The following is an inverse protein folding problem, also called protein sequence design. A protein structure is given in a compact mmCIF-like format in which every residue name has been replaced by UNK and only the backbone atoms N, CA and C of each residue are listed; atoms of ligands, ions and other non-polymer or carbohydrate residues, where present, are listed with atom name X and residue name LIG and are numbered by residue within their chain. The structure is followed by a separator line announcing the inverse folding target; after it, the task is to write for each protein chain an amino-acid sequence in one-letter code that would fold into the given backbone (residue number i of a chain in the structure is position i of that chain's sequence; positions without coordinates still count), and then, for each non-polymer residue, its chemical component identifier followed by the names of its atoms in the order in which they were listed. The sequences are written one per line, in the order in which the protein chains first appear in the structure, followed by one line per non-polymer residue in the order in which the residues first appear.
data_IF_863007904003
#
_entry.id   IF_863007904003
#
_cell.length_a   1.000
_cell.length_b   1.000
_cell.length_c   1.000
_cell.angle_alpha   90.00
_cell.angle_beta   90.00
_cell.angle_gamma   90.00
#
_symmetry.space_group_name_H-M   'P 1'
#
loop_
_entity.id
_entity.type
_entity.pdbx_description
1 polymer ?
#
# COMPACT_ATOMS: atom_id res chain seq x y z
N UNK A 1 3.97 -13.34 12.90
CA UNK A 1 2.63 -13.08 12.75
C UNK A 1 1.98 -12.34 11.03
N UNK A 2 0.98 -13.02 10.34
CA UNK A 2 0.55 -12.63 9.06
C UNK A 2 -0.07 -10.62 9.21
N UNK A 3 -0.29 -10.08 8.36
CA UNK A 3 -0.47 -9.13 8.78
C UNK A 3 -1.68 -9.11 7.40
N UNK A 4 -2.96 -8.53 7.63
CA UNK A 4 -3.95 -8.40 6.18
C UNK A 4 -3.39 -7.99 5.05
N UNK A 5 -3.05 -7.82 4.38
CA UNK A 5 -2.89 -6.51 3.30
C UNK A 5 -3.94 -6.68 2.12
N UNK A 6 -4.42 -5.42 2.27
CA UNK A 6 -5.73 -4.56 1.62
C UNK A 6 -5.73 -4.58 0.22
N UNK A 7 -3.67 -3.97 0.04
CA UNK A 7 -3.80 -3.30 -1.09
C UNK A 7 -2.27 -3.59 -1.26
N UNK A 8 -2.17 -3.24 -2.94
CA UNK A 8 -0.59 -3.26 -3.21
C UNK A 8 -0.39 -2.21 -4.38
N UNK A 9 0.63 -1.17 -4.26
CA UNK A 9 0.86 -0.60 -5.34
C UNK A 9 1.97 -1.35 -6.38
N UNK A 10 1.36 -1.97 -7.76
CA UNK A 10 2.30 -2.70 -8.59
C UNK A 10 2.31 -1.55 -9.62
N UNK A 11 3.80 -2.01 -10.01
CA UNK A 11 4.60 -0.71 -11.30
C UNK A 11 5.34 -2.21 -12.21
N UNK A 12 5.22 -1.92 -13.71
CA UNK A 12 5.75 -2.62 -14.30
C UNK A 12 7.07 -3.17 -13.91
N UNK A 13 7.84 -4.19 -14.36
CA UNK A 13 9.18 -4.35 -14.23
C UNK A 13 10.15 -3.48 -14.94
N UNK A 14 10.22 -3.68 -16.21
CA UNK A 14 10.49 -2.41 -17.04
C UNK A 14 10.63 -1.17 -16.90
N UNK A 15 9.33 -0.67 -16.56
CA UNK A 15 9.52 0.78 -16.19
C UNK A 15 9.96 1.11 -15.12
N UNK A 16 10.08 0.52 -13.73
CA UNK A 16 11.21 0.32 -12.67
C UNK A 16 12.44 -0.01 -12.99
N UNK A 17 12.87 -0.51 -13.56
CA UNK A 17 14.25 -0.87 -14.43
C UNK A 17 14.46 0.49 -15.11
N UNK A 18 13.78 1.08 -15.80
CA UNK A 18 14.11 1.95 -16.74
C UNK A 18 14.34 3.07 -15.90
N UNK A 19 13.28 3.68 -15.16
CA UNK A 19 13.20 4.97 -14.26
C UNK A 19 13.55 4.49 -13.09
N UNK A 20 14.38 4.34 -12.18
CA UNK A 20 14.33 4.01 -11.07
C UNK A 20 14.55 5.14 -10.03
N UNK A 21 14.96 6.38 -10.56
CA UNK A 21 14.59 7.72 -9.82
C UNK A 21 13.03 7.99 -9.36
N UNK A 22 12.39 8.18 -11.07
CA UNK A 22 10.96 8.15 -11.16
C UNK A 22 10.37 7.56 -10.16
N UNK A 23 10.61 5.93 -9.90
CA UNK A 23 9.56 5.68 -8.70
C UNK A 23 10.31 5.58 -7.79
N UNK A 24 11.44 5.32 -7.09
CA UNK A 24 11.79 6.28 -6.31
C UNK A 24 10.84 7.91 -5.40
N UNK A 25 11.21 8.87 -6.33
CA UNK A 25 11.00 9.87 -5.98
C UNK A 25 9.13 9.92 -5.88
N UNK A 26 8.39 8.81 -6.56
CA UNK A 26 7.03 8.48 -6.88
C UNK A 26 6.84 8.09 -4.88
N UNK A 27 7.90 6.80 -4.68
CA UNK A 27 7.00 6.24 -3.26
C UNK A 27 7.76 7.33 -2.15
N UNK A 28 8.90 7.99 -2.83
CA UNK A 28 8.64 8.91 -1.02
C UNK A 28 7.88 10.50 -1.05
N UNK A 29 7.66 10.91 -2.28
CA UNK A 29 6.11 11.74 -2.20
C UNK A 29 4.93 10.66 -1.89
N UNK A 30 4.62 9.72 -1.81
CA UNK A 30 3.39 8.60 -1.44
C UNK A 30 3.40 8.54 -0.04
N UNK A 31 4.96 8.15 0.12
CA UNK A 31 5.09 8.32 2.25
C UNK A 31 4.61 9.43 2.43
N UNK A 32 5.09 10.67 2.32
CA UNK A 32 5.01 12.05 2.63
C UNK A 32 3.07 12.02 2.45
N UNK A 33 2.47 11.75 1.79
CA UNK A 33 0.71 12.01 1.91
C UNK A 33 0.32 11.02 2.58
N UNK A 34 0.91 9.66 2.96
CA UNK A 34 0.69 8.58 3.69
C UNK A 34 0.73 9.54 4.89
N UNK A 35 1.65 9.95 5.34
CA UNK A 35 2.09 10.44 6.54
C UNK A 35 0.94 11.84 6.59
N UNK A 36 1.13 12.84 6.19
CA UNK A 36 0.09 13.64 5.64
C UNK A 36 -1.02 13.98 6.41
N UNK A 37 -1.84 12.57 5.59
CA UNK A 37 -3.09 12.26 5.70
C UNK A 37 -4.17 11.59 7.23
N UNK A 38 -2.24 10.96 7.58
CA UNK A 38 -2.63 10.80 9.25
C UNK A 38 -2.24 11.73 10.05
N UNK A 39 -1.30 12.40 9.89
CA UNK A 39 -1.57 13.42 10.93
C UNK A 39 -2.23 14.40 10.87
N UNK A 40 -3.13 15.17 9.98
CA UNK A 40 -3.85 16.34 9.40
C UNK A 40 -5.32 15.91 9.09
N UNK A 41 -5.90 14.83 10.49
CA UNK A 41 -7.74 14.34 9.75
C UNK A 41 -8.29 15.73 9.41
N UNK A 42 -8.25 17.05 10.11
CA UNK A 42 -8.90 17.86 9.75
C UNK A 42 -8.88 18.50 8.58
N UNK A 43 -7.62 18.31 7.49
CA UNK A 43 -7.30 18.99 6.59
C UNK A 43 -7.92 17.93 5.62
N UNK A 44 -6.98 16.80 5.69
CA UNK A 44 -7.17 15.37 5.29
C UNK A 44 -9.52 15.27 5.06
N UNK A 45 -9.98 15.33 6.16
CA UNK A 45 -11.27 15.34 5.82
C UNK A 45 -11.98 16.52 4.66
N UNK A 46 -11.29 17.73 4.91
CA UNK A 46 -12.10 18.84 3.77
C UNK A 46 -11.62 18.63 2.46
N UNK A 47 -10.31 18.08 2.06
CA UNK A 47 -9.97 17.30 0.76
C UNK A 47 -10.61 16.40 0.59
N UNK A 48 -10.85 15.43 1.25
CA UNK A 48 -12.14 14.20 0.87
C UNK A 48 -13.38 14.63 0.38
N UNK A 49 -14.11 15.63 1.33
CA UNK A 49 -15.34 15.64 0.94
C UNK A 49 -15.13 17.17 -0.76
N UNK A 50 -13.99 18.12 -0.72
CA UNK A 50 -14.07 18.40 -1.76
C UNK A 50 -14.11 17.97 -3.21
N UNK A 51 -13.25 16.81 -3.09
CA UNK A 51 -13.56 15.62 -3.94
C UNK A 51 -14.84 14.67 -4.30
N UNK A 52 -16.08 15.28 -3.41
CA UNK A 52 -16.95 14.79 -3.31
C UNK A 52 -16.89 13.20 -2.99
N UNK A 53 -16.33 12.53 -2.19
CA UNK A 53 -15.75 11.18 -1.92
C UNK A 53 -17.13 11.10 -0.67
N UNK A 54 -16.93 11.81 0.36
CA UNK A 54 -17.87 11.49 1.47
C UNK A 54 -17.62 12.87 2.23
N UNK A 55 -18.71 13.13 3.00
CA UNK A 55 -18.94 14.49 3.63
C UNK A 55 -18.23 14.43 4.30
N UNK A 56 -17.37 15.67 5.15
CA UNK A 56 -16.12 15.96 6.11
C UNK A 56 -16.63 15.51 7.32
N UNK A 57 -17.57 15.42 7.15
CA UNK A 57 -17.89 14.77 9.08
C UNK A 57 -17.53 12.97 9.02
N UNK A 58 -18.06 12.56 8.04
CA UNK A 58 -18.31 11.41 7.52
C UNK A 58 -16.16 11.04 7.68
N UNK A 59 -15.87 11.71 7.35
CA UNK A 59 -13.91 11.18 6.42
C UNK A 59 -13.63 11.77 8.07
N UNK A 60 -13.85 12.52 8.75
CA UNK A 60 -12.89 13.01 10.19
C UNK A 60 -13.23 11.72 11.38
N UNK A 61 -14.33 11.30 11.20
CA UNK A 61 -14.63 9.56 11.77
C UNK A 61 -14.25 9.10 11.13
N UNK A 62 -14.17 8.76 10.15
CA UNK A 62 -13.51 7.36 9.44
C UNK A 62 -11.40 7.28 9.15
N UNK A 63 -11.19 8.74 8.80
CA UNK A 63 -9.64 8.54 8.74
C UNK A 63 -8.74 7.71 9.33
N UNK A 64 -8.88 7.91 11.16
CA UNK A 64 -8.25 7.34 11.79
C UNK A 64 -8.21 5.94 12.07
N UNK A 65 -9.66 5.14 11.61
CA UNK A 65 -9.80 3.48 11.61
C UNK A 65 -9.99 3.35 10.10
N UNK A 66 -9.24 3.76 9.03
CA UNK A 66 -8.57 3.29 7.36
C UNK A 66 -7.31 2.22 7.67
N UNK A 67 -6.33 3.08 9.06
CA UNK A 67 -5.35 2.87 8.96
C UNK A 67 -4.16 2.40 7.75
N UNK A 68 -4.20 3.72 7.27
CA UNK A 68 -3.91 4.23 5.82
C UNK A 68 -1.88 4.11 5.90
N UNK A 69 -0.86 2.75 5.61
CA UNK A 69 0.03 2.83 5.73
C UNK A 69 1.07 2.73 4.58
N UNK A 70 1.88 2.81 5.06
CA UNK A 70 2.80 2.73 3.45
C UNK A 70 3.92 2.09 3.87
N UNK A 71 4.61 0.88 3.70
CA UNK A 71 5.65 -0.19 3.92
C UNK A 71 6.17 -0.28 3.10
N UNK A 72 7.65 -0.57 2.91
CA UNK A 72 8.50 -0.81 1.80
C UNK A 72 9.85 -1.56 2.39
N UNK A 73 10.40 -2.32 1.44
CA UNK A 73 12.05 -2.49 1.70
C UNK A 73 11.29 -4.45 2.03
N UNK A 74 12.50 -4.33 3.13
CA UNK A 74 12.27 -5.91 3.64
C UNK A 74 11.09 -6.24 4.68
N UNK A 75 10.24 -5.09 5.59
CA UNK A 75 9.04 -5.68 5.90
C UNK A 75 7.95 -5.47 5.11
N UNK A 76 7.99 -4.89 3.77
CA UNK A 76 6.91 -5.39 2.64
C UNK A 76 7.04 -6.30 2.35
N UNK A 77 8.53 -7.08 2.41
CA UNK A 77 8.54 -8.35 1.26
C UNK A 77 8.05 -9.32 2.48
N UNK A 78 8.49 -9.60 4.16
CA UNK A 78 8.22 -10.15 4.76
C UNK A 78 6.57 -10.33 5.41
N UNK A 79 5.82 -9.24 5.13
CA UNK A 79 4.51 -9.12 5.75
C UNK A 79 3.81 -9.87 4.31
N UNK A 80 3.78 -9.21 3.26
CA UNK A 80 3.35 -9.62 1.89
C UNK A 80 3.29 -11.17 1.89
N UNK A 81 5.18 -11.76 1.78
CA UNK A 81 5.05 -13.28 1.38
C UNK A 81 4.50 -13.88 2.87
N UNK A 82 3.93 -13.44 4.12
CA UNK A 82 3.10 -14.33 5.03
C UNK A 82 2.17 -14.22 4.85
N UNK A 83 1.50 -13.25 4.03
CA UNK A 83 -0.05 -13.23 3.98
C UNK A 83 -0.18 -14.08 2.15
N UNK A 84 0.83 -13.96 1.41
CA UNK A 84 0.74 -14.73 0.50
C UNK A 84 0.71 -16.45 0.70
N UNK A 85 0.86 -16.82 1.91
CA UNK A 85 1.67 -17.97 2.04
C UNK A 85 0.11 -18.49 3.18
N UNK A 86 -0.04 -17.85 3.40
CA UNK A 86 -1.89 -18.14 4.28
C UNK A 86 -2.96 -18.15 3.65
N UNK A 87 -2.99 -17.29 2.12
CA UNK A 87 -3.70 -17.57 1.05
C UNK A 87 -3.16 -18.87 0.08
N UNK A 88 -2.32 -19.24 0.34
CA UNK A 88 -1.89 -20.71 -0.60
C UNK A 88 -2.14 -21.58 0.27
N UNK A 89 -1.89 -21.52 1.60
CA UNK A 89 -2.43 -23.33 2.56
C UNK A 89 -3.62 -23.06 2.47
N UNK A 90 -4.87 -21.97 2.09
CA UNK A 90 -6.27 -22.22 2.42
C UNK A 90 -6.75 -22.42 0.83
N UNK A 91 -6.13 -21.97 0.00
CA UNK A 91 -6.30 -21.99 -1.70
C UNK A 91 -5.64 -21.56 -2.54
N UNK A 92 -4.32 -22.55 -3.11
CA UNK A 92 -3.47 -22.00 -3.88
C UNK A 92 -3.54 -21.79 -5.10
N UNK A 93 -5.01 -21.76 -5.86
CA UNK A 93 -5.85 -21.20 -7.02
C UNK A 93 -5.52 -18.98 -6.35
N UNK A 94 -5.87 -19.06 -5.25
CA UNK A 94 -5.88 -17.60 -5.17
C UNK A 94 -4.91 -16.75 -5.72
N UNK A 95 -3.72 -17.46 -5.53
CA UNK A 95 -2.28 -16.83 -5.60
C UNK A 95 -1.33 -16.91 -7.05
N UNK A 96 -2.93 -17.83 -8.33
CA UNK A 96 -2.17 -18.33 -9.01
C UNK A 96 -1.06 -20.14 -9.00
N UNK A 97 -0.99 -20.26 -8.10
CA UNK A 97 -1.21 -22.24 -7.66
C UNK A 97 0.49 -21.87 -6.94
N UNK A 98 1.19 -20.97 -6.81
CA UNK A 98 2.95 -21.18 -6.18
C UNK A 98 2.96 -19.62 -5.90
N UNK A 99 3.82 -19.56 -4.80
CA UNK A 99 4.50 -18.23 -4.45
C UNK A 99 5.07 -17.95 -5.19
N UNK A 100 4.89 -16.16 -5.18
CA UNK A 100 6.06 -15.65 -6.32
C UNK A 100 7.74 -15.85 -6.04
N UNK A 101 8.40 -15.66 -6.62
CA UNK A 101 9.82 -15.65 -6.74
C UNK A 101 9.88 -14.10 -6.18
N UNK A 102 11.53 -14.05 -5.51
CA UNK A 102 11.96 -12.91 -4.94
C UNK A 102 12.04 -11.55 -6.00
N UNK A 103 12.04 -11.68 -7.22
CA UNK A 103 12.03 -10.65 -8.39
C UNK A 103 10.27 -9.63 -8.48
N UNK A 104 9.47 -10.77 -7.66
CA UNK A 104 8.14 -9.74 -7.56
C UNK A 104 8.16 -8.80 -6.61
N UNK A 105 9.17 -8.80 -5.43
CA UNK A 105 8.84 -7.67 -4.73
C UNK A 105 9.97 -6.62 -4.82
N UNK A 106 9.74 -5.18 -5.57
CA UNK A 106 10.45 -4.70 -5.28
C UNK A 106 11.22 -4.01 -4.31
N UNK A 107 12.20 -3.64 -4.57
CA UNK A 107 13.48 -3.52 -3.25
C UNK A 107 14.17 -2.65 -3.82
N UNK A 108 14.51 -0.80 -2.98
CA UNK A 108 14.93 -0.14 -2.93
C UNK A 108 15.97 0.45 -1.35
#
# INVERSE_FOLDING_TARGET
PSALITGVLVVRKEFSEKNPQIVSAFLDQYKESVQFINSHVEEGAKLISNYDIVSEEVAKKALPYCNITFIEGNEMKEKLSGYLSVLSHQNPKSIGDKLPLEDFYYQR
#
